data_IF_881588865021
#
_entry.id   IF_881588865021
#
_cell.length_a   1.000
_cell.length_b   1.000
_cell.length_c   1.000
_cell.angle_alpha   90.00
_cell.angle_beta   90.00
_cell.angle_gamma   90.00
#
_symmetry.space_group_name_H-M   'P 1'
#
loop_
_entity.id
_entity.type
_entity.pdbx_description
1 polymer ?
#
# COMPACT_ATOMS: atom_id res chain seq x y z
N UNK A 1 38.53 41.17 10.15
CA UNK A 1 37.85 39.17 9.67
C UNK A 1 36.93 38.90 9.53
N UNK A 2 36.07 38.60 8.55
CA UNK A 2 34.73 38.36 8.41
C UNK A 2 33.96 37.25 8.89
N UNK A 3 33.35 37.10 9.55
CA UNK A 3 31.53 36.86 9.83
C UNK A 3 31.47 35.10 9.06
N UNK A 4 31.57 34.27 9.93
CA UNK A 4 31.43 32.94 9.36
C UNK A 4 29.72 32.57 9.02
N UNK A 5 29.27 33.00 8.48
CA UNK A 5 28.07 32.37 7.76
C UNK A 5 28.09 30.75 7.16
N UNK A 6 28.45 30.00 8.19
CA UNK A 6 28.33 28.73 7.86
C UNK A 6 26.56 28.48 7.89
N UNK A 7 25.74 28.42 7.19
CA UNK A 7 24.16 27.96 6.97
C UNK A 7 24.18 26.63 7.51
N UNK A 8 23.18 26.51 8.07
CA UNK A 8 22.75 24.83 8.72
C UNK A 8 22.18 24.46 7.10
N UNK A 9 23.14 23.73 6.44
CA UNK A 9 23.10 22.94 4.89
C UNK A 9 22.04 21.89 5.55
N UNK A 10 20.64 21.95 5.23
CA UNK A 10 19.45 21.32 4.63
C UNK A 10 19.28 20.15 4.61
N UNK A 11 19.06 19.45 5.43
CA UNK A 11 18.21 18.20 5.47
C UNK A 11 17.93 18.26 3.86
N UNK A 12 18.70 17.34 3.36
CA UNK A 12 18.22 17.29 1.83
C UNK A 12 16.60 16.56 2.52
N UNK A 13 15.87 17.11 1.81
CA UNK A 13 14.44 16.28 1.31
C UNK A 13 15.20 15.15 0.32
N UNK A 14 15.23 13.90 1.19
CA UNK A 14 15.78 12.81 0.05
C UNK A 14 15.16 12.92 -0.27
N UNK A 15 14.61 13.24 -1.96
CA UNK A 15 13.71 13.41 -2.76
C UNK A 15 12.78 12.49 -3.00
N UNK A 16 11.46 13.32 -2.60
CA UNK A 16 10.24 12.93 -3.15
C UNK A 16 10.29 12.06 -4.90
N UNK A 17 11.25 11.66 -5.10
CA UNK A 17 11.28 11.00 -6.93
C UNK A 17 10.12 10.11 -7.11
N UNK A 18 9.36 10.08 -7.90
CA UNK A 18 8.26 9.70 -8.28
C UNK A 18 9.19 8.42 -8.95
N UNK A 19 10.20 8.28 -8.97
CA UNK A 19 11.32 7.11 -9.56
C UNK A 19 11.29 6.26 -8.80
N UNK A 20 11.12 6.32 -7.25
CA UNK A 20 10.78 5.70 -6.31
C UNK A 20 9.71 4.30 -6.05
N UNK A 21 8.64 4.80 -6.64
CA UNK A 21 7.65 4.21 -6.51
C UNK A 21 7.14 2.87 -7.18
N UNK A 22 8.25 2.91 -8.08
CA UNK A 22 8.24 1.38 -8.99
C UNK A 22 9.41 0.67 -8.81
N UNK A 23 9.45 0.30 -7.18
CA UNK A 23 9.96 -0.34 -6.58
C UNK A 23 9.12 -2.33 -7.28
N UNK A 24 10.15 -3.08 -7.17
CA UNK A 24 9.44 -4.34 -7.47
C UNK A 24 8.65 -5.14 -6.39
N UNK A 25 9.13 -4.85 -5.47
CA UNK A 25 8.70 -4.82 -3.64
C UNK A 25 7.30 -3.96 -3.28
N UNK A 26 7.07 -2.79 -4.38
CA UNK A 26 6.08 -2.23 -4.52
C UNK A 26 4.81 -2.60 -4.98
N UNK A 27 4.98 -3.69 -6.39
CA UNK A 27 4.05 -4.09 -6.97
C UNK A 27 3.74 -5.67 -6.14
N UNK A 28 4.49 -6.10 -4.75
CA UNK A 28 3.97 -7.37 -4.52
C UNK A 28 2.61 -7.80 -4.25
N UNK A 29 1.85 -8.56 -4.39
CA UNK A 29 0.61 -8.74 -4.35
C UNK A 29 -0.95 -7.69 -5.21
N UNK A 30 -0.01 -6.80 -6.07
CA UNK A 30 -0.73 -6.06 -6.71
C UNK A 30 -2.07 -7.32 -7.58
N UNK A 31 -3.50 -6.86 -7.38
CA UNK A 31 -4.45 -7.67 -7.75
C UNK A 31 -4.60 -7.49 -9.41
N UNK A 32 -3.13 -7.99 -10.21
CA UNK A 32 -3.58 -7.99 -11.41
C UNK A 32 -4.90 -8.83 -12.41
N UNK A 33 -5.15 -9.62 -11.50
CA UNK A 33 -6.05 -10.62 -11.73
C UNK A 33 -7.59 -10.25 -11.55
N UNK A 34 -8.12 -9.77 -10.43
CA UNK A 34 -9.06 -8.89 -10.12
C UNK A 34 -9.45 -7.64 -10.96
N UNK A 35 -8.16 -6.71 -11.24
CA UNK A 35 -8.31 -6.22 -12.13
C UNK A 35 -8.75 -6.49 -13.69
N UNK A 36 -7.88 -7.19 -13.96
CA UNK A 36 -8.40 -8.50 -15.18
C UNK A 36 -10.35 -8.69 -15.49
N UNK A 37 -10.42 -8.92 -14.16
CA UNK A 37 -11.96 -9.85 -14.39
C UNK A 37 -12.97 -8.56 -14.81
N UNK A 38 -12.41 -7.35 -14.03
CA UNK A 38 -13.10 -6.18 -14.10
C UNK A 38 -12.65 -5.56 -15.53
N UNK A 39 -12.48 -6.06 -16.43
CA UNK A 39 -11.81 -5.73 -17.63
C UNK A 39 -10.91 -4.73 -17.95
N UNK A 40 -9.82 -4.48 -16.60
CA UNK A 40 -8.95 -2.77 -16.41
C UNK A 40 -7.88 -3.49 -16.81
N UNK A 41 -6.87 -3.24 -17.65
CA UNK A 41 -5.22 -3.14 -18.00
C UNK A 41 -4.72 -2.26 -17.14
N UNK A 42 -4.04 -3.08 -16.50
CA UNK A 42 -3.26 -2.12 -15.36
C UNK A 42 -2.22 -1.35 -15.97
N UNK A 43 -2.49 -0.02 -15.98
CA UNK A 43 -1.39 0.57 -16.47
C UNK A 43 -0.68 1.62 -15.07
N UNK A 44 0.44 2.35 -15.63
CA UNK A 44 1.15 2.77 -14.91
C UNK A 44 0.49 3.72 -13.67
N UNK A 45 -0.43 4.21 -14.06
CA UNK A 45 -1.86 4.81 -13.06
C UNK A 45 -2.15 3.92 -11.98
N UNK A 46 -2.84 3.13 -12.35
CA UNK A 46 -3.14 1.52 -11.70
C UNK A 46 -1.84 1.26 -10.79
N UNK A 47 -0.51 1.19 -10.99
CA UNK A 47 0.10 0.71 -9.69
C UNK A 47 0.68 2.15 -9.05
N UNK A 48 1.01 3.21 -9.58
CA UNK A 48 0.93 3.96 -8.47
C UNK A 48 -0.37 4.35 -7.74
N UNK A 49 -1.26 4.10 -8.20
CA UNK A 49 -2.79 3.91 -7.33
C UNK A 49 -2.74 2.97 -5.94
N UNK A 50 -2.33 1.61 -6.27
CA UNK A 50 -2.12 0.65 -5.34
C UNK A 50 -0.76 1.34 -4.64
N UNK A 51 0.17 1.58 -5.01
CA UNK A 51 1.07 2.03 -3.75
C UNK A 51 0.75 2.86 -2.98
N UNK A 52 0.11 3.68 -3.15
CA UNK A 52 -0.87 4.17 -2.59
C UNK A 52 -1.97 3.93 -1.39
N UNK A 53 -2.62 3.15 -2.18
CA UNK A 53 -3.79 2.34 -1.57
C UNK A 53 -3.15 1.56 -0.30
N UNK A 54 -2.01 1.11 -0.55
CA UNK A 54 -1.15 0.16 0.24
C UNK A 54 -0.44 1.47 1.77
N UNK A 55 -0.42 2.45 1.32
CA UNK A 55 -0.55 3.26 2.33
C UNK A 55 -1.55 4.17 3.13
N UNK A 56 -2.90 3.30 2.56
CA UNK A 56 -4.13 4.42 3.51
C UNK A 56 -4.58 4.62 2.51
N UNK A 57 -4.58 5.23 1.35
CA UNK A 57 -5.38 5.88 0.49
C UNK A 57 -6.45 5.29 -0.23
N UNK A 58 -7.54 5.97 0.64
CA UNK A 58 -9.00 5.52 0.25
C UNK A 58 -9.69 5.27 -1.05
N UNK A 59 -10.66 4.73 -1.64
CA UNK A 59 -11.29 5.10 -2.57
C UNK A 59 -11.06 6.04 -3.49
N UNK A 60 -12.12 6.60 -2.42
CA UNK A 60 -12.53 8.25 -3.10
C UNK A 60 -10.64 9.35 -3.80
N UNK A 61 -10.36 9.13 -2.60
CA UNK A 61 -9.23 9.79 -2.77
C UNK A 61 -8.41 9.08 -4.30
N UNK A 62 -8.33 7.95 -4.67
CA UNK A 62 -7.61 7.29 -5.87
C UNK A 62 -8.30 7.73 -7.27
N UNK A 63 -10.20 7.72 -7.00
CA UNK A 63 -10.43 8.20 -8.29
C UNK A 63 -10.11 9.29 -8.14
N UNK A 64 -10.02 10.28 -8.02
CA UNK A 64 -9.86 11.74 -7.59
C UNK A 64 -8.59 11.87 -8.69
N UNK A 65 -7.25 11.23 -7.57
CA UNK A 65 -6.36 11.55 -8.38
C UNK A 65 -5.97 10.71 -9.58
N UNK A 66 -6.35 9.60 -9.98
CA UNK A 66 -5.67 8.50 -10.88
C UNK A 66 -7.05 8.01 -11.88
N UNK A 67 -7.91 9.20 -12.31
CA UNK A 67 -8.89 8.99 -12.93
C UNK A 67 -10.02 7.74 -12.95
N UNK A 68 -9.50 7.00 -12.29
CA UNK A 68 -9.44 5.46 -11.80
C UNK A 68 -11.68 5.32 -11.54
N UNK A 69 -11.94 4.08 -12.23
CA UNK A 69 -13.65 3.96 -11.70
C UNK A 69 -13.76 3.39 -10.09
N UNK A 70 -14.42 3.66 -9.89
CA UNK A 70 -15.00 3.55 -8.39
C UNK A 70 -14.79 1.79 -7.90
N UNK A 71 -14.60 0.86 -8.96
CA UNK A 71 -14.55 -0.24 -8.87
C UNK A 71 -13.30 -0.82 -9.06
N UNK A 72 -12.78 -0.25 -9.90
CA UNK A 72 -10.99 -0.68 -9.85
C UNK A 72 -10.08 0.03 -8.40
N UNK A 73 -10.67 1.23 -8.20
CA UNK A 73 -10.34 1.70 -6.98
C UNK A 73 -10.82 1.04 -5.51
N UNK A 74 -11.41 0.59 -5.61
CA UNK A 74 -12.15 -0.41 -4.88
C UNK A 74 -11.57 -1.43 -4.76
N UNK A 75 -11.42 -2.26 -5.75
CA UNK A 75 -10.47 -3.29 -5.60
C UNK A 75 -9.40 -3.13 -5.32
N UNK A 76 -8.57 -2.04 -5.42
CA UNK A 76 -7.30 -1.85 -4.83
C UNK A 76 -7.22 -1.73 -3.85
N UNK A 77 -8.14 -0.96 -2.60
CA UNK A 77 -7.89 -0.42 -1.55
C UNK A 77 -8.58 -1.93 -0.43
N UNK A 78 -9.54 -2.63 -1.23
CA UNK A 78 -10.04 -3.95 -0.71
C UNK A 78 -8.62 -5.25 -0.50
N UNK A 79 -8.10 -5.30 -1.61
CA UNK A 79 -7.09 -6.69 -2.02
C UNK A 79 -5.83 -5.47 -1.17
N UNK A 80 -5.28 -4.26 -0.88
CA UNK A 80 -4.30 -3.75 0.14
C UNK A 80 -4.56 -3.79 1.48
N UNK A 81 -5.80 -3.61 2.09
CA UNK A 81 -6.40 -4.33 3.28
C UNK A 81 -6.59 -5.35 3.68
N UNK A 82 -6.61 -6.68 2.85
CA UNK A 82 -6.77 -8.15 3.08
C UNK A 82 -5.70 -8.43 3.06
N UNK A 83 -4.26 -7.49 2.47
CA UNK A 83 -3.37 -8.30 2.67
C UNK A 83 -2.31 -7.92 3.54
N UNK A 84 -2.48 -6.62 4.37
CA UNK A 84 -2.34 -6.49 5.58
C UNK A 84 -3.23 -6.73 6.79
N UNK A 85 -4.14 -7.51 6.31
CA UNK A 85 -4.92 -7.69 7.77
C UNK A 85 -4.35 -9.49 8.02
N UNK A 86 -3.50 -9.86 6.91
CA UNK A 86 -3.02 -11.55 7.29
C UNK A 86 -2.01 -11.60 8.53
N UNK A 87 -1.80 -10.38 8.74
CA UNK A 87 -0.59 -10.58 9.81
C UNK A 87 -0.53 -10.60 11.39
N UNK A 88 -2.65 -10.71 11.54
CA UNK A 88 -2.91 -10.95 12.86
C UNK A 88 -3.67 -12.70 12.80
N UNK A 89 -3.28 -13.54 12.31
CA UNK A 89 -3.78 -14.63 13.18
C UNK A 89 -3.00 -15.92 12.56
N UNK A 90 -1.58 -16.41 12.99
CA UNK A 90 -1.11 -17.48 13.39
C UNK A 90 -0.37 -17.51 14.72
N UNK A 91 -1.21 -17.79 15.84
CA UNK A 91 -1.04 -18.04 17.07
C UNK A 91 -2.32 -18.89 17.31
N UNK A 92 -1.59 -20.67 16.89
CA UNK A 92 -2.38 -21.37 17.52
C UNK A 92 -2.73 -21.22 19.02
N UNK A 93 -3.56 -20.42 19.85
CA UNK A 93 -3.99 -21.09 21.21
C UNK A 93 -3.71 -21.78 21.45
N UNK A 94 -2.69 -22.18 22.49
CA UNK A 94 -2.64 -24.07 23.08
C UNK A 94 -3.93 -24.35 23.36
N UNK A 95 -4.48 -24.85 23.06
CA UNK A 95 -5.67 -25.72 23.77
C UNK A 95 -5.03 -26.43 24.98
N UNK A 96 -5.28 -25.75 26.16
CA UNK A 96 -5.11 -26.50 27.32
C UNK A 96 -6.50 -27.60 27.75
N UNK A 97 -6.21 -28.37 27.89
CA UNK A 97 -6.85 -30.10 28.23
C UNK A 97 -7.95 -29.75 29.26
N UNK A 98 -8.86 -29.58 28.75
CA UNK A 98 -10.37 -29.56 29.79
C UNK A 98 -11.00 -30.86 30.14
N UNK A 99 -11.13 -30.78 31.34
CA UNK A 99 -11.50 -32.32 32.48
C UNK A 99 -12.48 -32.88 31.82
N UNK A 100 -12.65 -34.11 31.74
CA UNK A 100 -14.01 -34.85 32.59
C UNK A 100 -14.22 -36.05 33.09
N UNK A 101 -13.68 -35.90 34.14
CA UNK A 101 -14.06 -37.03 34.88
C UNK A 101 -15.16 -37.84 35.16
N UNK A 102 -15.89 -39.18 35.38
CA UNK A 102 -16.43 -39.62 36.34
C UNK A 102 -15.64 -40.61 37.08
#
# INVERSE_FOLDING_TARGET
>A
MTRSLQHPEARQPSQDRPEALWVPDALRGFPADELAALGHTPTEATYAAWSLARRGHGTDWLTRHFDLSRDVAGALVRASHQRQGVKATDTPAPAAPDVIAP
#
